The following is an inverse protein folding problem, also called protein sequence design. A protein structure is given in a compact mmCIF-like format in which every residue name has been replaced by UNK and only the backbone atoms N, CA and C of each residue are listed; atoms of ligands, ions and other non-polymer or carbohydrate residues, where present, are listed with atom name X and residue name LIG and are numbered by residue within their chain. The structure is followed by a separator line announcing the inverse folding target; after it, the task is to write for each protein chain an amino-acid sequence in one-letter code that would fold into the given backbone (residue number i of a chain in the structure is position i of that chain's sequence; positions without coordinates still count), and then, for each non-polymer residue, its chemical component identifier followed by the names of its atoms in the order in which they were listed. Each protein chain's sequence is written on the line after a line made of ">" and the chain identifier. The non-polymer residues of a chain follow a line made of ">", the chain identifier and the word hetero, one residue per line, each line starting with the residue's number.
data_IF_308849019394
#
_entry.id   IF_308849019394
#
_cell.length_a   1.000
_cell.length_b   1.000
_cell.length_c   1.000
_cell.angle_alpha   90.00
_cell.angle_beta   90.00
_cell.angle_gamma   90.00
#
_symmetry.space_group_name_H-M   'P 1'
#
loop_
_entity.id
_entity.type
_entity.pdbx_description
1 polymer ?
#
# COMPACT_ATOMS: atom_id res chain seq x y z
N UNK A 1 42.45 -33.79 -25.89
CA UNK A 1 41.05 -33.51 -25.60
C UNK A 1 39.84 -33.95 -25.08
N UNK A 2 39.78 -35.60 -24.30
CA UNK A 2 39.88 -36.39 -23.45
C UNK A 2 39.88 -35.74 -22.23
N UNK A 3 40.96 -35.24 -21.75
CA UNK A 3 41.38 -35.03 -20.31
C UNK A 3 40.54 -33.51 -20.18
N UNK A 4 40.58 -32.68 -21.21
CA UNK A 4 40.06 -30.82 -20.53
C UNK A 4 38.09 -31.44 -20.43
N UNK A 5 37.28 -32.26 -21.34
CA UNK A 5 36.59 -32.80 -21.13
C UNK A 5 36.00 -33.87 -19.87
N UNK A 6 36.99 -34.20 -19.29
CA UNK A 6 36.68 -34.82 -18.03
C UNK A 6 36.60 -33.91 -17.10
N UNK A 7 37.57 -32.98 -17.14
CA UNK A 7 37.91 -31.94 -15.90
C UNK A 7 36.83 -30.78 -16.23
N UNK A 8 36.11 -30.53 -17.30
CA UNK A 8 34.98 -30.01 -17.39
C UNK A 8 33.73 -30.34 -16.64
N UNK A 9 33.48 -31.68 -17.08
CA UNK A 9 32.43 -32.45 -15.92
C UNK A 9 32.89 -32.39 -14.23
N UNK A 10 33.96 -33.28 -13.79
CA UNK A 10 34.38 -32.62 -12.59
C UNK A 10 33.99 -31.39 -11.91
N UNK A 11 34.14 -30.40 -12.82
CA UNK A 11 34.07 -29.05 -12.10
C UNK A 11 32.45 -28.38 -11.88
N UNK A 12 31.86 -28.96 -12.92
CA UNK A 12 30.12 -28.78 -13.06
C UNK A 12 30.10 -29.42 -12.18
N UNK A 13 29.93 -31.08 -11.71
CA UNK A 13 29.28 -32.02 -10.86
C UNK A 13 30.16 -31.03 -9.49
N UNK A 14 31.04 -30.24 -8.72
CA UNK A 14 31.05 -29.85 -8.04
C UNK A 14 30.58 -28.43 -7.43
N UNK A 15 30.15 -27.81 -8.52
CA UNK A 15 29.10 -26.35 -8.68
C UNK A 15 27.49 -27.07 -8.84
N UNK A 16 27.34 -28.02 -9.13
CA UNK A 16 26.25 -28.89 -8.86
C UNK A 16 25.82 -29.30 -7.41
N UNK A 17 27.16 -30.07 -6.80
CA UNK A 17 26.76 -30.39 -5.66
C UNK A 17 26.87 -29.28 -4.82
N UNK A 18 27.45 -28.36 -4.61
CA UNK A 18 27.94 -27.10 -3.98
C UNK A 18 26.26 -26.60 -3.98
N UNK A 19 25.55 -26.71 -5.67
CA UNK A 19 24.42 -25.46 -5.21
C UNK A 19 23.32 -26.64 -4.50
N UNK A 20 22.90 -27.63 -4.74
CA UNK A 20 22.19 -28.60 -3.82
C UNK A 20 22.15 -28.49 -2.66
N UNK A 21 23.48 -28.08 -2.03
CA UNK A 21 24.22 -27.84 -0.58
C UNK A 21 23.53 -26.92 -0.16
N UNK A 22 23.33 -25.81 -0.88
CA UNK A 22 23.32 -24.65 -1.10
C UNK A 22 21.65 -24.87 -0.81
N UNK A 23 21.05 -25.02 -1.48
CA UNK A 23 19.82 -25.24 -1.41
C UNK A 23 18.76 -25.68 -0.26
N UNK A 24 19.97 -27.20 -0.21
CA UNK A 24 19.51 -27.64 1.43
C UNK A 24 19.16 -26.96 2.52
N UNK A 25 20.91 -26.14 2.27
CA UNK A 25 20.95 -25.18 3.59
C UNK A 25 19.75 -24.10 3.94
N UNK A 26 18.98 -23.69 2.14
CA UNK A 26 18.27 -22.95 2.74
C UNK A 26 16.79 -23.00 2.93
N UNK A 27 16.79 -24.15 2.61
CA UNK A 27 15.72 -24.90 2.87
C UNK A 27 15.47 -25.37 4.61
N UNK A 28 16.42 -25.30 4.91
CA UNK A 28 16.72 -25.94 6.52
C UNK A 28 16.59 -24.92 7.16
N UNK A 29 17.00 -23.69 6.76
CA UNK A 29 16.72 -22.18 7.45
C UNK A 29 15.53 -21.71 6.87
N UNK A 30 14.61 -21.92 6.25
CA UNK A 30 13.46 -21.32 6.39
C UNK A 30 12.26 -22.09 7.41
N UNK A 31 12.81 -23.78 7.46
CA UNK A 31 12.00 -24.38 8.42
C UNK A 31 12.04 -23.62 9.71
N UNK A 32 13.52 -23.89 9.76
CA UNK A 32 13.78 -23.27 11.14
C UNK A 32 12.97 -22.06 11.54
N UNK A 33 12.86 -21.28 10.38
CA UNK A 33 12.25 -19.52 10.67
C UNK A 33 10.73 -19.80 11.03
N UNK A 34 10.21 -20.55 10.00
CA UNK A 34 8.72 -21.06 10.39
C UNK A 34 8.51 -22.07 11.62
N UNK A 35 9.01 -22.58 12.14
CA UNK A 35 9.13 -23.34 13.16
C UNK A 35 9.01 -22.15 14.14
N UNK A 36 10.21 -21.15 14.36
CA UNK A 36 10.19 -20.14 15.30
C UNK A 36 9.21 -19.22 15.46
N UNK A 37 8.32 -18.76 13.79
CA UNK A 37 7.78 -17.79 14.18
C UNK A 37 6.48 -18.52 14.43
N UNK A 38 6.04 -19.95 14.29
CA UNK A 38 4.91 -20.42 15.29
C UNK A 38 5.19 -20.35 16.01
N UNK A 39 5.68 -20.39 16.73
CA UNK A 39 5.96 -20.42 18.58
C UNK A 39 5.69 -19.05 18.93
N UNK A 40 6.54 -18.18 18.16
CA UNK A 40 6.25 -16.99 18.94
C UNK A 40 5.05 -16.38 18.41
N UNK A 41 4.18 -16.47 17.38
CA UNK A 41 2.98 -16.71 17.32
C UNK A 41 1.93 -16.81 18.32
N UNK A 42 1.99 -17.94 18.54
CA UNK A 42 1.29 -18.94 19.61
C UNK A 42 1.83 -18.27 20.88
N UNK A 43 2.84 -17.95 21.16
CA UNK A 43 3.22 -17.03 22.78
C UNK A 43 2.23 -15.51 22.65
N UNK A 44 2.72 -15.22 21.54
CA UNK A 44 1.81 -13.72 21.54
C UNK A 44 0.17 -13.88 21.49
N UNK A 45 -0.47 -14.51 21.01
CA UNK A 45 -1.52 -14.98 21.12
C UNK A 45 -2.04 -15.75 22.67
N UNK A 46 -1.16 -16.37 23.09
CA UNK A 46 -1.49 -16.20 24.82
C UNK A 46 -1.46 -15.27 25.60
N UNK A 47 -0.74 -14.10 24.99
CA UNK A 47 -0.04 -13.48 26.10
C UNK A 47 -1.42 -12.00 25.56
N UNK A 48 -1.80 -11.97 24.26
CA UNK A 48 -2.80 -11.31 24.40
C UNK A 48 -3.91 -11.05 24.92
N UNK A 49 -4.27 -10.13 25.68
CA UNK A 49 -5.64 -10.17 26.57
C UNK A 49 -6.21 -8.79 25.93
N UNK A 50 -7.51 -9.35 25.69
CA UNK A 50 -8.84 -8.67 25.11
C UNK A 50 -9.29 -7.35 26.37
N UNK A 51 -8.90 -7.48 27.29
CA UNK A 51 -8.87 -6.85 28.81
C UNK A 51 -8.55 -5.43 28.51
N UNK A 52 -7.11 -5.09 27.51
CA UNK A 52 -6.80 -3.99 27.39
C UNK A 52 -7.13 -3.14 26.20
N UNK A 53 -8.55 -3.64 25.43
CA UNK A 53 -9.11 -3.11 24.30
C UNK A 53 -9.63 -1.67 24.62
N UNK A 54 -9.15 -0.48 23.95
CA UNK A 54 -9.45 0.12 23.73
C UNK A 54 -10.28 1.19 23.16
N UNK A 55 -11.43 1.44 22.85
CA UNK A 55 -12.53 1.78 21.96
C UNK A 55 -12.08 2.91 20.99
N UNK A 56 -11.48 4.04 21.37
CA UNK A 56 -11.20 5.20 20.91
C UNK A 56 -9.43 5.35 20.58
N UNK A 57 -9.14 3.97 20.70
CA UNK A 57 -7.21 4.28 20.60
C UNK A 57 -7.33 3.83 18.98
N UNK A 58 -6.43 4.22 18.13
CA UNK A 58 -6.07 3.92 16.88
C UNK A 58 -4.57 3.62 16.91
N UNK A 59 -4.38 2.46 16.23
CA UNK A 59 -2.64 2.21 16.12
C UNK A 59 -2.18 2.91 14.46
N UNK A 60 -2.09 3.13 14.41
CA UNK A 60 -0.92 3.55 12.70
C UNK A 60 0.06 3.15 12.04
N UNK A 61 0.41 2.72 11.25
CA UNK A 61 1.79 2.93 10.72
C UNK A 61 2.94 3.62 10.98
N UNK A 62 3.96 3.07 11.57
CA UNK A 62 5.11 3.56 11.19
C UNK A 62 6.07 3.22 10.53
N UNK A 63 6.97 3.99 9.42
CA UNK A 63 7.68 3.60 8.58
C UNK A 63 9.03 4.39 8.58
N UNK A 64 9.19 4.60 9.99
CA UNK A 64 10.40 5.50 10.42
C UNK A 64 12.18 4.18 9.87
N UNK A 65 11.24 3.18 10.10
CA UNK A 65 12.74 2.04 10.02
C UNK A 65 12.21 0.69 8.83
N UNK A 66 11.46 1.72 7.99
CA UNK A 66 10.57 0.96 7.09
C UNK A 66 11.75 1.31 5.95
N UNK A 67 12.65 0.74 5.92
CA UNK A 67 13.96 1.15 4.72
C UNK A 67 13.99 0.60 3.72
N UNK A 68 14.64 0.61 2.42
CA UNK A 68 14.96 -0.52 1.34
C UNK A 68 16.27 0.22 0.91
N UNK A 69 17.79 -0.34 1.16
CA UNK A 69 18.99 -0.12 0.60
C UNK A 69 19.32 1.37 1.36
N UNK A 70 18.78 2.01 2.48
CA UNK A 70 19.26 3.06 3.43
C UNK A 70 17.92 4.66 2.70
N UNK A 71 16.68 4.02 1.55
CA UNK A 71 16.18 4.86 1.42
C UNK A 71 14.50 4.76 1.88
N UNK A 72 14.03 5.75 2.34
CA UNK A 72 12.82 5.81 2.60
C UNK A 72 11.56 6.01 1.51
N UNK A 73 10.35 5.89 1.52
CA UNK A 73 9.26 6.17 0.46
C UNK A 73 8.29 6.77 1.32
N UNK A 74 8.37 7.83 0.63
CA UNK A 74 7.27 9.53 1.72
C UNK A 74 5.88 8.65 1.15
N UNK A 75 5.65 7.55 -0.06
CA UNK A 75 4.10 7.07 -0.25
C UNK A 75 3.80 5.86 1.20
N UNK A 76 4.44 5.76 1.83
CA UNK A 76 4.71 4.73 3.16
C UNK A 76 3.45 5.66 3.93
N UNK A 77 4.31 6.89 4.42
CA UNK A 77 3.81 8.17 5.61
C UNK A 77 2.42 8.59 4.35
N UNK A 78 2.31 8.64 3.60
CA UNK A 78 1.40 9.12 2.53
C UNK A 78 -0.26 7.92 3.50
N UNK A 79 0.01 6.93 2.93
CA UNK A 79 -1.00 5.65 3.44
C UNK A 79 -1.55 6.27 4.99
N UNK A 80 -0.29 6.54 5.72
CA UNK A 80 -0.80 6.76 7.39
C UNK A 80 -1.39 8.10 7.31
N UNK A 81 -1.18 9.62 6.60
CA UNK A 81 -1.81 10.36 6.96
C UNK A 81 -3.27 10.53 6.42
N UNK A 82 -3.70 9.33 4.98
CA UNK A 82 -4.53 9.19 5.04
C UNK A 82 -5.45 8.49 5.84
N UNK A 83 -4.93 7.32 6.46
CA UNK A 83 -5.54 6.41 7.21
C UNK A 83 -6.24 7.36 8.46
N UNK A 84 -4.83 8.11 8.80
CA UNK A 84 -5.87 9.32 10.09
C UNK A 84 -6.09 10.13 9.69
N UNK A 85 -6.85 10.67 8.84
CA UNK A 85 -7.52 11.44 7.72
C UNK A 85 -8.72 11.08 8.04
N UNK A 86 -9.00 9.49 7.44
CA UNK A 86 -10.31 8.99 7.55
C UNK A 86 -10.76 8.22 8.78
N UNK A 87 -9.95 8.14 9.46
CA UNK A 87 -10.66 8.25 11.27
C UNK A 87 -10.92 9.46 11.78
N UNK A 88 -10.38 10.35 11.58
CA UNK A 88 -10.67 11.86 11.86
C UNK A 88 -12.17 12.22 11.66
N UNK A 89 -12.46 12.20 10.25
CA UNK A 89 -13.69 11.93 9.47
C UNK A 89 -14.94 11.53 10.09
N UNK A 90 -14.34 9.91 10.71
CA UNK A 90 -16.26 9.47 11.01
C UNK A 90 -15.82 9.13 12.48
N UNK A 91 -14.76 9.50 13.49
CA UNK A 91 -15.01 9.48 14.78
C UNK A 91 -14.02 10.34 15.48
N UNK A 92 -14.94 11.39 16.69
CA UNK A 92 -14.41 12.27 18.21
C UNK A 92 -13.52 11.74 18.56
N UNK A 93 -13.20 12.39 19.38
CA UNK A 93 -12.11 12.08 20.72
C UNK A 93 -11.82 10.48 20.52
N UNK A 94 -10.71 10.61 19.58
CA UNK A 94 -9.79 9.48 19.08
C UNK A 94 -8.17 9.69 20.12
N UNK A 95 -7.28 8.86 20.12
CA UNK A 95 -6.34 8.90 20.32
C UNK A 95 -5.25 8.03 19.29
N UNK A 96 -4.09 8.61 18.72
CA UNK A 96 -3.27 7.48 17.93
C UNK A 96 -1.95 7.59 18.66
N UNK A 97 -1.53 5.98 18.23
CA UNK A 97 -0.31 5.99 18.71
C UNK A 97 0.43 5.12 16.98
N UNK A 98 1.70 5.16 17.27
CA UNK A 98 2.14 4.65 15.91
C UNK A 98 3.12 3.15 16.20
N UNK A 99 3.21 2.45 15.43
CA UNK A 99 3.81 1.04 15.37
C UNK A 99 4.12 0.64 14.41
N UNK A 100 5.44 -0.42 13.98
CA UNK A 100 6.22 -0.98 12.88
C UNK A 100 4.71 -1.84 12.64
N UNK A 101 4.54 -1.95 10.97
CA UNK A 101 4.01 -2.92 10.48
C UNK A 101 4.90 -4.53 10.85
N UNK A 102 6.40 -4.16 10.73
CA UNK A 102 7.40 -5.16 10.93
C UNK A 102 7.14 -6.19 12.08
N UNK A 103 6.85 -5.33 13.09
CA UNK A 103 6.51 -5.99 14.83
C UNK A 103 5.22 -6.18 15.18
N UNK A 104 4.06 -5.67 14.09
CA UNK A 104 2.78 -5.59 14.84
C UNK A 104 2.55 -6.59 15.73
N UNK A 105 2.93 -8.07 15.42
CA UNK A 105 2.68 -9.20 15.60
C UNK A 105 2.78 -9.61 17.43
N UNK A 106 4.10 -8.11 17.94
CA UNK A 106 4.36 -8.35 19.31
C UNK A 106 4.00 -7.01 20.29
N UNK A 107 2.89 -6.27 19.46
CA UNK A 107 2.48 -5.00 20.26
C UNK A 107 1.59 -5.26 21.49
N UNK A 108 1.78 -4.56 22.45
CA UNK A 108 1.49 -4.47 23.40
C UNK A 108 0.21 -3.10 23.85
N UNK A 109 -0.99 -3.60 24.52
CA UNK A 109 -1.99 -3.36 24.90
C UNK A 109 -2.70 -2.98 23.52
N UNK A 110 -3.79 -2.64 23.50
CA UNK A 110 -5.16 -2.89 22.68
C UNK A 110 -5.36 -1.21 22.32
N UNK A 111 -6.27 -1.54 20.95
CA UNK A 111 -6.85 -0.40 20.39
C UNK A 111 -7.39 -1.02 18.97
N UNK A 112 -7.35 -0.08 17.98
CA UNK A 112 -8.18 -0.36 16.39
C UNK A 112 -7.01 -0.08 15.59
N UNK A 113 -6.35 -1.40 14.64
CA UNK A 113 -5.67 -1.18 13.32
C UNK A 113 -6.53 -1.27 12.29
N UNK A 114 -6.28 0.06 11.34
CA UNK A 114 -6.64 -0.19 10.07
C UNK A 114 -5.49 -1.21 9.06
N UNK A 115 -5.58 -2.16 8.44
CA UNK A 115 -4.42 -2.67 7.55
C UNK A 115 -4.51 -1.83 6.17
N UNK A 116 -4.40 -0.89 5.99
CA UNK A 116 -3.80 0.08 4.78
C UNK A 116 -2.25 0.31 5.10
N UNK A 117 -1.74 -0.58 3.89
CA UNK A 117 -0.45 -0.88 4.39
C UNK A 117 0.24 -1.35 3.09
N UNK A 118 1.04 -1.47 2.54
CA UNK A 118 2.03 -2.35 1.93
C UNK A 118 2.84 -3.45 2.76
N UNK A 119 2.09 -4.50 2.46
CA UNK A 119 3.01 -5.69 3.40
C UNK A 119 4.08 -6.15 2.62
N UNK A 120 5.44 -6.66 2.73
CA UNK A 120 6.36 -6.98 2.10
C UNK A 120 7.46 -7.02 3.04
N UNK A 121 7.98 -5.98 4.02
CA UNK A 121 9.23 -6.61 4.63
C UNK A 121 9.20 -7.41 6.05
N UNK A 122 8.21 -7.81 6.53
CA UNK A 122 8.05 -9.53 7.63
C UNK A 122 7.10 -10.22 7.16
N UNK A 123 6.70 -11.36 7.99
CA UNK A 123 5.99 -12.46 8.59
C UNK A 123 5.23 -11.79 9.72
N UNK A 124 5.17 -10.60 10.59
CA UNK A 124 5.02 -10.15 11.70
C UNK A 124 3.99 -8.99 11.36
N UNK A 125 3.53 -8.87 10.34
CA UNK A 125 2.29 -7.29 10.15
C UNK A 125 0.87 -7.85 10.60
N UNK A 126 0.71 -9.19 10.51
CA UNK A 126 -0.40 -9.99 11.61
C UNK A 126 -0.88 -9.16 13.01
N UNK A 127 -1.81 -8.46 12.95
CA UNK A 127 -1.71 -7.64 14.53
C UNK A 127 -2.20 -8.98 15.40
N UNK A 128 -1.80 -8.75 17.26
CA UNK A 128 -2.24 -9.78 17.74
C UNK A 128 -3.77 -9.49 18.44
N UNK A 129 -4.64 -10.31 19.18
CA UNK A 129 -5.96 -10.31 19.63
C UNK A 129 -6.37 -9.04 20.66
N UNK A 130 -5.38 -8.66 20.82
CA UNK A 130 -5.19 -7.33 21.89
C UNK A 130 -5.63 -5.92 20.72
N UNK A 131 -5.69 -6.02 19.33
CA UNK A 131 -5.47 -5.64 18.42
C UNK A 131 -7.12 -5.80 17.76
N UNK A 132 -8.23 -4.71 17.61
CA UNK A 132 -9.26 -4.61 16.30
C UNK A 132 -8.62 -4.66 14.84
N UNK A 133 -8.35 -5.92 14.56
CA UNK A 133 -8.36 -5.40 12.92
C UNK A 133 -8.91 -5.47 12.06
N UNK A 134 -9.12 -4.49 11.13
CA UNK A 134 -9.83 -4.14 10.48
C UNK A 134 -9.07 -3.97 8.69
N UNK A 135 -9.18 -4.99 8.17
CA UNK A 135 -8.79 -4.42 6.35
C UNK A 135 -9.00 -3.95 5.40
N UNK A 136 -8.57 -2.66 4.56
CA UNK A 136 -8.87 -1.96 3.98
C UNK A 136 -7.78 -1.03 3.17
N UNK A 137 -7.47 -1.09 2.03
CA UNK A 137 -6.32 -0.77 1.31
C UNK A 137 -5.55 -1.79 1.94
N UNK A 138 -5.43 -2.98 1.90
CA UNK A 138 -4.60 -4.18 1.86
C UNK A 138 -3.66 -4.23 0.99
N UNK A 139 -2.60 -4.06 0.74
CA UNK A 139 -1.75 -4.96 -0.78
C UNK A 139 -1.20 -5.93 0.24
N UNK A 140 -1.04 -7.42 -0.98
CA UNK A 140 0.07 -8.26 -0.34
C UNK A 140 0.88 -8.74 -1.34
N UNK A 141 2.56 -8.53 -1.38
CA UNK A 141 3.04 -8.67 -2.49
C UNK A 141 3.31 -9.94 -2.42
N UNK A 142 4.09 -10.57 -3.42
CA UNK A 142 4.21 -12.23 -3.73
C UNK A 142 4.93 -12.57 -2.34
N UNK A 143 5.96 -12.03 -1.64
CA UNK A 143 6.38 -12.53 0.00
C UNK A 143 5.04 -12.83 1.10
N UNK A 144 4.30 -11.77 1.23
CA UNK A 144 3.46 -11.81 1.97
C UNK A 144 2.12 -13.04 2.01
N UNK A 145 2.02 -13.01 0.46
CA UNK A 145 1.38 -13.73 0.14
C UNK A 145 1.65 -15.25 -0.13
N UNK A 146 2.64 -15.48 -0.08
CA UNK A 146 2.95 -16.94 0.67
C UNK A 146 2.86 -17.15 2.11
N UNK A 147 3.72 -15.82 2.96
CA UNK A 147 3.38 -15.81 3.94
C UNK A 147 2.05 -16.37 4.27
N UNK A 148 0.76 -15.88 4.16
CA UNK A 148 -0.73 -15.60 4.24
C UNK A 148 -1.04 -17.08 4.18
N UNK A 149 -0.54 -17.42 2.82
CA UNK A 149 -0.57 -19.12 2.66
C UNK A 149 -0.18 -20.11 3.53
N UNK A 150 0.83 -20.12 4.09
CA UNK A 150 1.45 -21.02 5.23
C UNK A 150 0.67 -20.73 6.84
N UNK A 151 0.61 -19.04 6.57
CA UNK A 151 -0.21 -18.53 7.92
C UNK A 151 -1.49 -19.18 7.90
N UNK A 152 -1.95 -19.83 7.07
CA UNK A 152 -3.58 -20.15 7.01
C UNK A 152 -3.72 -21.64 6.82
N UNK A 153 -2.82 -22.36 6.87
CA UNK A 153 -2.68 -23.66 7.05
C UNK A 153 -2.42 -23.87 8.05
N UNK A 154 -1.63 -23.33 9.34
CA UNK A 154 -1.67 -23.52 10.67
C UNK A 154 -2.77 -22.80 11.37
N UNK A 155 -3.20 -21.41 11.23
CA UNK A 155 -4.16 -20.76 11.92
C UNK A 155 -5.43 -20.40 11.17
N UNK A 156 -6.23 -21.34 10.69
CA UNK A 156 -7.26 -21.20 10.09
C UNK A 156 -8.23 -20.47 9.82
N UNK A 157 -8.53 -20.27 11.95
CA UNK A 157 -9.69 -19.58 12.38
C UNK A 157 -9.28 -18.03 12.44
N UNK A 158 -7.85 -17.75 11.99
CA UNK A 158 -7.51 -16.33 12.15
C UNK A 158 -8.63 -15.08 11.42
N UNK A 159 -8.44 -16.02 9.84
CA UNK A 159 -9.05 -15.32 8.85
C UNK A 159 -10.73 -15.52 8.98
N UNK A 160 -10.98 -16.12 9.88
CA UNK A 160 -12.46 -16.98 9.64
C UNK A 160 -13.60 -15.56 10.13
N UNK A 161 -14.57 -15.32 9.17
CA UNK A 161 -15.79 -14.35 9.45
C UNK A 161 -14.85 -12.79 9.29
N UNK A 162 -13.64 -12.56 9.10
CA UNK A 162 -13.22 -11.76 8.95
C UNK A 162 -13.39 -10.74 7.20
N UNK A 163 -13.65 -9.78 7.22
CA UNK A 163 -13.67 -9.08 5.98
C UNK A 163 -12.15 -8.88 5.38
N UNK A 164 -11.65 -9.21 4.35
CA UNK A 164 -10.58 -8.49 3.68
C UNK A 164 -10.60 -7.56 2.74
N UNK A 165 -10.54 -6.06 2.95
CA UNK A 165 -10.20 -5.14 1.98
C UNK A 165 -8.98 -4.85 1.74
N UNK A 166 -8.93 -5.02 0.30
CA UNK A 166 -8.20 -5.50 -0.98
C UNK A 166 -7.78 -3.84 -1.35
N UNK A 167 -6.65 -3.42 -1.50
CA UNK A 167 -6.39 -2.20 -2.66
C UNK A 167 -6.27 -1.97 -3.72
N UNK A 168 -5.95 -3.49 -4.25
CA UNK A 168 -5.77 -3.60 -5.67
C UNK A 168 -6.49 -4.99 -6.06
N UNK A 169 -6.77 -5.51 -7.32
CA UNK A 169 -7.00 -6.54 -7.84
C UNK A 169 -6.15 -7.57 -7.69
N UNK A 170 -5.09 -7.31 -7.71
CA UNK A 170 -3.94 -8.97 -7.43
C UNK A 170 -4.30 -9.13 -5.87
N UNK A 171 -4.10 -8.26 -5.47
CA UNK A 171 -4.83 -8.93 -3.57
C UNK A 171 -5.71 -9.59 -3.44
N UNK A 172 -7.03 -8.84 -4.15
CA UNK A 172 -8.48 -9.11 -4.21
C UNK A 172 -7.93 -10.68 -4.86
N UNK A 173 -7.85 -11.20 -5.85
CA UNK A 173 -7.97 -12.03 -6.23
C UNK A 173 -7.24 -13.14 -5.90
N UNK A 174 -6.04 -13.40 -5.19
CA UNK A 174 -5.64 -14.02 -4.27
C UNK A 174 -6.25 -14.06 -2.79
N UNK A 175 -6.68 -13.38 -2.28
CA UNK A 175 -7.67 -13.64 -1.52
C UNK A 175 -8.96 -14.49 -1.31
N UNK A 176 -9.47 -14.02 -2.58
CA UNK A 176 -10.47 -14.94 -3.00
C UNK A 176 -10.31 -16.35 -3.35
N UNK A 177 -9.23 -16.60 -3.86
CA UNK A 177 -8.57 -17.88 -4.16
C UNK A 177 -8.28 -18.66 -3.39
N UNK A 178 -7.78 -17.97 -1.80
CA UNK A 178 -7.52 -18.59 -0.67
C UNK A 178 -9.16 -18.90 0.17
N UNK A 179 -10.62 -18.47 -0.32
CA UNK A 179 -11.42 -18.78 0.18
C UNK A 179 -11.84 -17.58 0.99
N UNK A 180 -11.10 -16.81 1.02
CA UNK A 180 -11.92 -15.24 1.98
C UNK A 180 -12.51 -14.86 1.86
N UNK A 181 -13.01 -13.81 2.78
CA UNK A 181 -14.20 -12.62 2.52
C UNK A 181 -13.45 -11.46 1.77
N UNK A 182 -12.95 -11.64 0.58
CA UNK A 182 -12.52 -10.14 0.31
C UNK A 182 -13.16 -9.53 -0.59
N UNK A 183 -13.19 -8.00 -0.56
CA UNK A 183 -13.54 -7.19 -1.41
C UNK A 183 -12.25 -6.03 -1.78
N UNK A 184 -12.80 -5.29 -2.83
CA UNK A 184 -12.11 -4.23 -2.94
C UNK A 184 -12.50 -2.61 -2.43
N UNK A 185 -11.54 -2.42 -2.13
CA UNK A 185 -11.74 -1.22 -0.79
C UNK A 185 -11.12 0.06 -1.59
N UNK A 186 -10.07 -0.07 -2.28
CA UNK A 186 -9.16 0.97 -3.04
C UNK A 186 -7.95 1.24 -1.74
N UNK A 187 -7.26 2.58 -2.18
CA UNK A 187 -6.41 2.58 -0.64
C UNK A 187 -7.12 4.10 -0.60
N UNK A 188 -7.14 4.28 0.89
CA UNK A 188 -7.96 5.59 1.25
C UNK A 188 -7.00 6.87 0.92
N UNK A 189 -5.73 7.09 0.52
CA UNK A 189 -5.55 8.16 0.21
C UNK A 189 -6.10 8.70 -0.74
N UNK A 190 -7.02 7.79 -1.39
CA UNK A 190 -8.34 8.61 -2.61
C UNK A 190 -9.35 9.22 -1.58
N UNK A 191 -9.23 8.88 -0.35
CA UNK A 191 -9.80 9.66 0.85
C UNK A 191 -9.56 11.35 1.02
N UNK A 192 -8.80 11.87 0.50
CA UNK A 192 -7.80 12.99 0.83
C UNK A 192 -8.73 14.13 0.32
N UNK A 193 -8.86 15.49 1.25
CA UNK A 193 -9.51 16.53 0.94
C UNK A 193 -9.30 17.26 -0.47
N UNK A 194 -10.39 17.34 -1.46
CA UNK A 194 -10.54 18.57 -2.57
C UNK A 194 -9.75 19.77 -2.47
N UNK A 195 -9.18 20.17 -3.22
CA UNK A 195 -8.78 21.35 -3.17
C UNK A 195 -9.58 22.54 -3.60
N UNK A 196 -9.32 23.62 -3.16
CA UNK A 196 -10.11 25.00 -4.22
C UNK A 196 -9.46 25.64 -5.14
N UNK A 197 -9.97 25.77 -6.59
CA UNK A 197 -9.18 26.48 -7.26
C UNK A 197 -8.41 27.63 -7.09
N UNK A 198 -7.32 27.79 -7.01
CA UNK A 198 -6.61 29.04 -7.11
C UNK A 198 -5.66 29.28 -8.20
N UNK A 199 -4.90 30.22 -8.21
CA UNK A 199 -4.05 31.20 -9.22
C UNK A 199 -2.55 30.58 -9.02
N UNK A 200 -2.14 29.96 -7.89
CA UNK A 200 -0.92 29.05 -7.59
C UNK A 200 -0.93 28.12 -8.18
N UNK A 201 -2.15 26.92 -8.72
CA UNK A 201 -1.64 25.90 -9.10
C UNK A 201 -1.13 26.19 -10.84
N UNK A 202 0.19 26.47 -10.81
CA UNK A 202 0.84 26.68 -11.63
C UNK A 202 1.88 25.64 -12.75
N UNK A 203 2.54 24.86 -11.28
CA UNK A 203 3.37 23.87 -11.35
C UNK A 203 3.21 22.66 -11.90
N UNK A 204 4.00 22.24 -12.87
CA UNK A 204 3.99 20.85 -13.47
C UNK A 204 4.62 20.37 -12.50
N UNK A 205 4.71 18.62 -12.11
CA UNK A 205 5.33 17.96 -11.48
C UNK A 205 5.93 16.99 -11.95
N UNK A 206 7.16 16.57 -12.52
CA UNK A 206 7.28 15.10 -12.79
C UNK A 206 8.04 14.44 -11.30
N UNK A 207 6.81 13.32 -11.15
CA UNK A 207 7.77 13.03 -9.56
C UNK A 207 7.93 10.99 -10.01
N UNK A 208 9.26 11.04 -9.70
CA UNK A 208 9.29 9.58 -9.57
C UNK A 208 9.79 9.23 -11.21
N UNK A 209 9.76 9.78 -12.33
CA UNK A 209 9.89 9.57 -13.48
C UNK A 209 11.39 9.46 -13.72
N UNK A 210 11.34 7.84 -14.72
CA UNK A 210 12.48 7.52 -14.87
C UNK A 210 12.86 8.30 -16.11
N UNK A 211 14.46 8.54 -16.12
CA UNK A 211 15.09 8.80 -17.26
C UNK A 211 14.69 8.15 -18.65
N UNK A 212 14.02 7.14 -18.57
CA UNK A 212 14.01 6.51 -19.79
C UNK A 212 12.98 6.69 -20.86
N UNK A 213 11.80 7.09 -19.85
CA UNK A 213 10.69 8.00 -19.97
C UNK A 213 10.92 9.52 -20.61
N UNK A 214 11.80 10.31 -20.17
CA UNK A 214 11.51 11.72 -20.70
C UNK A 214 11.58 11.32 -22.15
N UNK A 215 12.47 11.07 -23.03
CA UNK A 215 11.96 11.46 -24.40
C UNK A 215 10.67 11.32 -25.30
N UNK A 216 9.88 10.43 -24.33
CA UNK A 216 8.12 10.72 -24.39
C UNK A 216 7.34 11.61 -23.94
N UNK A 217 7.88 12.75 -22.88
CA UNK A 217 7.22 13.14 -22.51
C UNK A 217 7.09 14.93 -23.09
N UNK A 218 6.24 15.78 -23.39
CA UNK A 218 6.27 17.19 -24.43
C UNK A 218 7.52 17.88 -23.72
N UNK A 219 8.43 18.41 -24.65
CA UNK A 219 9.67 18.71 -24.57
C UNK A 219 8.69 20.65 -23.48
N UNK A 220 7.93 20.86 -23.56
CA UNK A 220 7.12 22.43 -22.96
C UNK A 220 7.02 21.35 -21.75
N UNK A 221 6.33 21.01 -21.64
CA UNK A 221 6.09 19.90 -20.16
C UNK A 221 7.55 19.83 -19.20
N UNK A 222 8.48 18.87 -19.52
CA UNK A 222 9.79 19.41 -19.32
C UNK A 222 10.38 20.51 -18.71
N UNK A 223 10.24 21.17 -19.96
CA UNK A 223 11.62 22.55 -19.64
C UNK A 223 10.48 23.22 -18.15
N UNK A 224 9.19 23.27 -18.30
CA UNK A 224 8.73 23.85 -17.67
C UNK A 224 8.07 22.75 -16.32
N UNK A 225 9.02 21.79 -15.87
CA UNK A 225 8.11 20.88 -14.43
C UNK A 225 9.34 21.28 -13.47
N UNK A 226 8.91 20.65 -12.20
CA UNK A 226 10.07 20.59 -11.46
C UNK A 226 10.27 18.70 -11.07
N UNK A 227 11.46 18.43 -10.76
CA UNK A 227 11.72 16.97 -10.51
C UNK A 227 11.50 17.25 -8.84
N UNK A 228 10.87 15.73 -8.48
CA UNK A 228 10.55 15.20 -7.53
C UNK A 228 10.84 13.77 -7.59
N UNK A 229 11.73 13.46 -5.90
CA UNK A 229 12.12 11.85 -5.83
C UNK A 229 11.13 12.04 -4.54
N UNK A 230 10.36 10.96 -4.58
CA UNK A 230 9.56 10.56 -3.31
C UNK A 230 9.91 9.21 -2.91
N UNK A 231 10.50 8.32 -3.52
CA UNK A 231 10.44 7.19 -3.65
C UNK A 231 11.91 6.65 -3.27
N UNK A 232 13.10 7.15 -3.39
CA UNK A 232 14.39 6.95 -2.96
C UNK A 232 14.41 8.07 -1.99
N UNK A 233 14.35 9.06 -1.31
CA UNK A 233 14.53 9.80 -0.12
C UNK A 233 15.69 9.15 0.74
N UNK A 234 17.06 9.36 0.21
CA UNK A 234 18.28 9.08 1.56
C UNK A 234 18.42 9.34 2.73
N UNK A 235 18.46 8.36 3.69
CA UNK A 235 18.20 8.68 5.16
C UNK A 235 19.50 9.29 5.23
N UNK A 236 20.65 9.10 5.13
CA UNK A 236 21.89 10.21 5.25
C UNK A 236 21.86 11.19 4.64
N UNK A 237 20.70 11.97 4.06
CA UNK A 237 20.87 13.15 3.82
C UNK A 237 19.89 13.65 4.68
N UNK A 238 19.23 12.84 5.47
CA UNK A 238 18.05 13.83 6.58
C UNK A 238 18.78 14.16 7.67
N UNK A 239 18.12 15.94 8.52
CA UNK A 239 18.59 16.07 9.79
C UNK A 239 18.30 14.70 10.71
N UNK A 240 17.20 13.95 10.60
CA UNK A 240 16.29 13.05 11.46
C UNK A 240 15.61 11.79 10.80
N UNK A 241 15.75 10.53 11.56
CA UNK A 241 15.48 9.49 10.72
C UNK A 241 14.04 9.33 11.69
N UNK A 242 13.04 10.51 12.44
CA UNK A 242 12.29 9.52 13.33
C UNK A 242 10.86 9.57 12.54
N UNK A 243 9.66 8.67 12.92
CA UNK A 243 8.71 9.01 12.10
C UNK A 243 7.99 10.05 12.14
N UNK A 244 8.25 11.33 13.23
CA UNK A 244 7.71 12.65 13.13
C UNK A 244 8.00 13.28 12.23
N UNK A 245 9.60 13.04 11.53
CA UNK A 245 10.38 14.01 10.99
C UNK A 245 9.74 13.47 9.70
N UNK A 246 9.70 12.19 8.99
CA UNK A 246 9.39 12.08 7.51
C UNK A 246 7.58 12.23 7.76
N UNK A 247 6.97 12.10 8.68
CA UNK A 247 5.21 12.44 8.42
C UNK A 247 5.34 13.77 7.98
N UNK A 248 5.97 14.93 8.94
CA UNK A 248 5.97 16.30 8.73
C UNK A 248 6.47 16.53 7.32
N UNK A 249 7.44 16.15 6.96
CA UNK A 249 8.11 16.56 5.71
C UNK A 249 6.82 15.83 4.15
N UNK A 250 6.39 14.83 4.47
CA UNK A 250 5.39 14.45 3.89
C UNK A 250 4.27 14.92 3.87
N UNK A 251 3.60 15.58 4.77
CA UNK A 251 2.86 16.39 5.05
C UNK A 251 2.83 18.07 4.09
N UNK A 252 3.62 18.33 4.60
CA UNK A 252 4.38 19.89 3.23
C UNK A 252 4.14 19.21 1.96
N UNK A 253 4.92 18.43 1.48
CA UNK A 253 4.84 17.59 0.22
C UNK A 253 3.46 17.89 -0.68
N UNK A 254 2.19 16.93 0.48
CA UNK A 254 1.45 16.87 0.03
C UNK A 254 0.71 18.43 -0.20
N UNK A 255 1.04 19.34 0.70
CA UNK A 255 0.45 20.22 0.29
C UNK A 255 0.84 21.56 -0.68
N UNK A 256 2.51 21.06 -1.04
CA UNK A 256 3.06 21.70 -2.58
C UNK A 256 2.15 20.72 -3.54
N UNK A 257 1.87 19.89 -3.41
CA UNK A 257 1.02 19.48 -4.53
C UNK A 257 -0.98 19.86 -4.88
N UNK A 258 -0.73 20.09 -3.22
CA UNK A 258 -2.03 20.42 -3.23
C UNK A 258 -2.66 22.14 -3.74
N UNK A 259 -1.21 22.81 -3.38
CA UNK A 259 -1.33 24.14 -3.64
C UNK A 259 -0.68 24.47 -4.81
N UNK A 260 0.15 24.21 -5.18
CA UNK A 260 1.02 24.27 -6.26
C UNK A 260 0.53 23.61 -7.79
N UNK A 261 0.37 22.23 -7.53
CA UNK A 261 0.40 21.59 -8.98
C UNK A 261 -0.84 22.05 -10.07
N UNK A 262 0.10 22.59 -11.19
CA UNK A 262 -1.15 22.17 -12.16
C UNK A 262 -1.35 20.87 -12.91
N UNK A 263 -0.33 20.06 -12.73
CA UNK A 263 -0.14 18.67 -13.31
C UNK A 263 0.69 17.71 -12.88
N UNK A 264 0.54 16.53 -12.39
CA UNK A 264 1.31 15.34 -12.27
C UNK A 264 1.31 14.79 -13.08
N UNK A 265 2.36 14.27 -13.14
CA UNK A 265 3.26 13.36 -14.02
C UNK A 265 3.94 12.02 -13.27
N UNK A 266 3.74 11.11 -12.74
CA UNK A 266 3.95 9.92 -12.29
C UNK A 266 3.78 8.49 -12.33
N UNK A 267 5.06 8.05 -12.16
CA UNK A 267 4.85 6.33 -12.34
C UNK A 267 4.80 5.58 -10.92
N UNK A 268 4.16 6.86 -9.57
CA UNK A 268 4.05 6.29 -8.57
C UNK A 268 3.01 5.95 -7.79
N UNK A 269 2.15 4.79 -7.30
CA UNK A 269 0.52 5.00 -7.30
C UNK A 269 -0.28 5.67 -5.96
N UNK A 270 0.99 5.91 -4.99
CA UNK A 270 0.77 7.11 -3.66
C UNK A 270 1.55 8.65 -3.83
N UNK A 271 1.31 8.94 -5.41
CA UNK A 271 1.20 10.42 -5.94
C UNK A 271 0.02 10.06 -6.56
N UNK A 272 -0.45 9.59 -7.13
CA UNK A 272 -1.54 9.25 -8.30
C UNK A 272 -3.20 9.66 -7.98
N UNK A 273 -2.97 8.55 -6.65
CA UNK A 273 -4.10 8.55 -5.74
C UNK A 273 -4.35 9.21 -4.99
N UNK A 274 -3.53 10.26 -4.08
CA UNK A 274 -3.68 11.51 -3.31
C UNK A 274 -4.20 12.20 -4.06
N UNK A 275 -3.32 12.40 -5.18
CA UNK A 275 -3.27 13.87 -5.91
C UNK A 275 -4.73 13.83 -7.03
N UNK A 276 -4.96 12.73 -7.31
CA UNK A 276 -6.07 12.38 -7.75
C UNK A 276 -7.61 12.95 -6.61
N UNK A 277 -7.78 12.30 -5.65
CA UNK A 277 -8.40 12.61 -4.67
C UNK A 277 -8.23 14.44 -4.62
N UNK A 278 -7.24 15.01 -4.57
CA UNK A 278 -7.25 16.40 -4.35
C UNK A 278 -7.30 17.33 -5.13
N UNK A 279 -8.05 16.46 -6.55
CA UNK A 279 -8.58 17.12 -7.67
C UNK A 279 -7.61 17.76 -8.44
N UNK A 280 -6.58 17.13 -9.07
CA UNK A 280 -5.30 17.74 -9.62
C UNK A 280 -5.17 16.74 -10.42
N UNK A 281 -5.19 17.09 -11.50
CA UNK A 281 -5.41 16.45 -13.16
C UNK A 281 -3.81 15.29 -12.50
N UNK A 282 -3.82 14.16 -12.99
CA UNK A 282 -2.74 13.54 -13.09
C UNK A 282 -2.12 12.28 -14.32
N UNK A 283 -1.26 12.32 -14.50
CA UNK A 283 -1.17 11.31 -15.82
C UNK A 283 -0.27 10.23 -14.84
N UNK A 284 -0.57 9.04 -14.66
CA UNK A 284 0.05 7.92 -14.19
C UNK A 284 0.08 7.13 -15.39
N UNK A 285 1.78 6.57 -15.12
CA UNK A 285 2.12 5.45 -16.32
C UNK A 285 3.15 4.50 -15.84
N UNK A 286 2.54 3.27 -15.77
CA UNK A 286 3.06 1.88 -15.55
C UNK A 286 4.15 1.38 -16.28
N UNK A 287 4.84 1.26 -15.54
CA UNK A 287 6.18 0.74 -16.17
C UNK A 287 6.66 -0.95 -16.47
N UNK A 288 5.35 -1.68 -15.41
CA UNK A 288 6.06 -2.75 -15.50
C UNK A 288 4.47 -3.40 -15.00
N UNK A 289 4.33 -4.99 -15.07
CA UNK A 289 3.27 -5.94 -14.78
C UNK A 289 2.54 -5.47 -13.02
N UNK A 290 3.70 -4.88 -12.10
CA UNK A 290 3.29 -4.81 -10.97
C UNK A 290 2.32 -3.97 -10.68
N UNK A 291 3.81 -2.76 -11.17
CA UNK A 291 2.46 -1.30 -11.04
C UNK A 291 1.52 -1.67 -11.54
N UNK A 292 1.15 -1.93 -13.32
CA UNK A 292 -0.66 -2.55 -13.26
C UNK A 292 -1.52 -3.22 -12.77
N UNK A 293 -0.90 -4.24 -11.55
CA UNK A 293 -1.27 -4.68 -11.02
C UNK A 293 -1.90 -3.99 -9.25
N UNK A 294 -0.72 -3.29 -8.95
CA UNK A 294 -1.37 -2.21 -8.28
C UNK A 294 -1.64 -1.01 -8.34
N UNK A 295 -1.87 -0.40 -9.55
CA UNK A 295 -2.44 0.34 -10.25
C UNK A 295 -3.81 0.22 -10.27
N UNK A 296 -4.34 -1.35 -10.66
CA UNK A 296 -5.76 -1.40 -10.41
C UNK A 296 -6.89 -0.57 -9.48
N UNK A 297 -6.20 -0.17 -8.30
CA UNK A 297 -6.78 0.46 -6.98
C UNK A 297 -7.26 1.79 -7.52
N UNK A 298 -6.87 2.49 -9.11
CA UNK A 298 -7.16 3.35 -9.77
C UNK A 298 -8.09 3.38 -10.97
N UNK A 299 -8.22 2.45 -11.61
CA UNK A 299 -9.08 1.42 -12.45
C UNK A 299 -10.61 2.40 -11.90
N UNK A 300 -10.93 2.77 -13.70
CA UNK A 300 -12.27 3.49 -13.43
C UNK A 300 -12.06 5.08 -13.26
N UNK A 301 -10.80 5.20 -12.35
CA UNK A 301 -11.08 6.69 -11.72
C UNK A 301 -10.21 7.85 -12.61
N UNK A 302 -9.06 7.14 -12.99
CA UNK A 302 -8.25 7.98 -14.22
C UNK A 302 -7.80 6.64 -14.98
N UNK A 303 -7.19 6.87 -16.37
CA UNK A 303 -6.63 6.23 -17.41
C UNK A 303 -4.85 5.99 -16.37
N UNK A 304 -4.85 4.90 -17.23
CA UNK A 304 -3.33 4.00 -16.64
C UNK A 304 -2.65 4.02 -17.77
N UNK A 305 -1.61 4.46 -18.04
CA UNK A 305 -0.80 4.68 -19.63
C UNK A 305 0.11 3.55 -18.83
N UNK A 306 0.81 2.66 -20.23
CA UNK A 306 2.18 2.39 -20.29
C UNK A 306 3.30 2.94 -20.88
N UNK A 307 4.43 2.39 -20.50
CA UNK A 307 5.57 3.06 -21.70
C UNK A 307 5.26 2.68 -23.07
N UNK A 308 4.80 1.86 -23.27
CA UNK A 308 4.45 1.58 -24.93
C UNK A 308 2.76 2.69 -25.58
N UNK A 309 2.49 3.14 -24.77
CA UNK A 309 1.18 4.08 -24.93
C UNK A 309 2.37 5.40 -25.08
N UNK A 310 3.00 5.63 -24.36
CA UNK A 310 4.02 6.61 -24.66
C UNK A 310 4.62 6.75 -26.05
N UNK A 311 4.99 5.54 -26.23
CA UNK A 311 6.02 5.01 -27.32
C UNK A 311 5.15 5.65 -28.78
N UNK A 312 3.68 5.36 -28.78
CA UNK A 312 2.96 5.06 -29.77
C UNK A 312 2.26 6.87 -29.56
N UNK A 313 2.52 7.40 -28.74
CA UNK A 313 1.61 8.61 -28.78
C UNK A 313 0.42 8.91 -28.18
N UNK A 314 -0.19 7.58 -27.48
CA UNK A 314 -1.93 7.49 -26.76
C UNK A 314 -1.74 8.44 -25.80
N UNK A 315 -0.99 8.88 -25.05
CA UNK A 315 -1.07 9.47 -23.52
C UNK A 315 -1.56 11.02 -23.90
N UNK A 316 -2.74 11.07 -23.26
CA UNK A 316 -3.40 12.49 -23.09
C UNK A 316 -2.67 13.48 -21.86
N UNK A 317 -1.93 14.48 -22.68
CA UNK A 317 -1.31 15.22 -21.58
C UNK A 317 -2.21 16.22 -21.30
N UNK A 318 -3.18 16.48 -21.77
CA UNK A 318 -3.82 17.49 -21.24
C UNK A 318 -5.32 16.32 -20.24
N UNK A 319 -5.00 15.91 -19.32
CA UNK A 319 -6.27 14.92 -18.56
C UNK A 319 -7.31 16.00 -17.97
N UNK A 320 -8.50 15.41 -17.99
CA UNK A 320 -9.63 16.08 -17.28
C UNK A 320 -9.27 15.44 -15.51
N UNK A 321 -9.61 16.22 -14.73
CA UNK A 321 -10.27 16.14 -13.13
C UNK A 321 -11.28 15.05 -13.04
N UNK A 322 -10.90 14.09 -12.65
CA UNK A 322 -12.70 13.33 -12.37
C UNK A 322 -13.04 13.99 -10.92
N UNK A 323 -14.36 13.76 -11.00
CA UNK A 323 -14.96 13.91 -9.45
C UNK A 323 -14.94 12.53 -9.12
N UNK A 324 -14.56 12.73 -7.78
CA UNK A 324 -14.25 11.16 -7.24
C UNK A 324 -15.42 11.74 -5.78
N UNK A 325 -16.35 12.09 -6.19
CA UNK A 325 -16.68 12.98 -3.94
C UNK A 325 -17.81 11.59 -4.06
N UNK A 326 -18.55 11.24 -4.43
CA UNK A 326 -18.84 10.20 -3.85
C UNK A 326 -18.44 9.05 -3.94
N UNK A 327 -17.25 8.83 -4.59
CA UNK A 327 -16.56 7.65 -4.11
C UNK A 327 -15.84 7.70 -2.85
N UNK A 328 -15.43 9.34 -2.69
CA UNK A 328 -14.72 9.72 -1.69
C UNK A 328 -15.78 9.06 0.18
N UNK A 329 -16.72 9.82 -0.13
CA UNK A 329 -17.87 9.52 0.46
C UNK A 329 -18.34 8.18 1.09
N UNK A 330 -18.44 7.37 -0.19
CA UNK A 330 -18.31 5.86 -0.28
C UNK A 330 -16.94 4.96 0.94
N UNK A 331 -15.85 4.97 0.32
CA UNK A 331 -14.95 4.79 1.14
C UNK A 331 -15.11 5.72 2.72
N UNK A 332 -15.08 6.42 2.81
CA UNK A 332 -15.07 6.79 4.32
C UNK A 332 -16.53 6.10 5.20
N UNK A 333 -17.48 5.77 4.37
CA UNK A 333 -18.60 5.16 5.15
C UNK A 333 -18.46 3.66 5.37
N UNK A 334 -17.66 3.33 4.49
CA UNK A 334 -17.04 1.88 4.57
C UNK A 334 -15.98 1.35 5.60
N UNK A 335 -14.92 2.52 5.33
CA UNK A 335 -14.09 2.44 7.20
C UNK A 335 -14.83 2.40 8.57
N UNK A 336 -16.34 3.54 8.35
CA UNK A 336 -16.92 3.56 9.53
C UNK A 336 -17.58 2.37 9.73
N UNK A 337 -18.37 1.83 8.83
CA UNK A 337 -19.46 0.87 8.66
C UNK A 337 -17.92 -1.04 9.35
N UNK A 338 -17.29 -0.82 8.41
CA UNK A 338 -16.32 -2.17 9.00
C UNK A 338 -15.42 -1.97 10.03
N UNK A 339 -14.97 -0.85 10.62
CA UNK A 339 -14.82 -0.29 12.28
C UNK A 339 -16.23 -0.72 13.08
N UNK A 340 -17.51 -0.48 13.12
CA UNK A 340 -18.26 -0.46 13.56
C UNK A 340 -18.72 -2.23 13.63
N UNK A 341 -18.39 -2.78 12.69
CA UNK A 341 -18.86 -3.84 12.40
C UNK A 341 -18.09 -5.07 13.55
N UNK A 342 -16.67 -4.75 13.34
CA UNK A 342 -15.26 -5.44 13.65
C UNK A 342 -15.61 -5.26 15.53
N UNK A 343 -16.47 -4.22 16.11
CA UNK A 343 -16.44 -3.81 17.30
C UNK A 343 -17.89 -4.32 17.99
N UNK A 344 -18.42 -5.00 16.97
CA UNK A 344 -19.80 -5.99 17.50
C UNK A 344 -20.59 -5.13 17.41
N UNK A 345 -20.96 -3.94 16.75
CA UNK A 345 -22.05 -3.12 16.66
C UNK A 345 -22.91 -3.60 15.43
N UNK A 346 -24.64 -3.72 15.87
CA UNK A 346 -25.24 -3.62 14.80
C UNK A 346 -25.31 -2.95 14.00
N UNK A 347 -25.38 -3.42 12.04
CA UNK A 347 -24.79 -2.58 11.24
C UNK A 347 -25.70 -3.20 10.49
N UNK A 348 -25.47 -2.29 9.68
CA UNK A 348 -26.86 -2.61 8.05
C UNK A 348 -26.11 -2.98 7.36
N UNK A 349 -25.78 -4.63 7.05
CA UNK A 349 -25.38 -5.68 6.37
C UNK A 349 -25.38 -5.39 4.81
N UNK A 350 -26.65 -5.50 4.24
CA UNK A 350 -27.07 -5.10 2.83
C UNK A 350 -26.09 -3.85 2.55
N UNK A 351 -26.34 -2.78 3.54
CA UNK A 351 -25.80 -1.54 3.00
C UNK A 351 -23.96 -1.37 2.88
N UNK A 352 -23.59 -2.00 3.35
CA UNK A 352 -22.19 -2.33 3.76
C UNK A 352 -22.07 -3.25 2.64
N UNK A 353 -22.49 -3.97 2.41
CA UNK A 353 -22.15 -4.96 0.88
C UNK A 353 -22.44 -4.40 -0.45
N UNK A 354 -23.84 -3.07 -0.73
CA UNK A 354 -24.07 -2.31 -1.89
C UNK A 354 -22.83 -1.44 -1.79
N UNK A 355 -22.47 -0.80 -0.60
CA UNK A 355 -21.29 0.44 -0.92
C UNK A 355 -20.21 -0.61 -1.10
N UNK A 356 -19.61 -1.22 -0.42
CA UNK A 356 -18.50 -2.36 -1.36
C UNK A 356 -18.72 -2.60 -2.71
N UNK A 357 -19.40 -2.99 -3.39
CA UNK A 357 -20.02 -3.11 -4.58
C UNK A 357 -19.83 -1.95 -5.42
N UNK A 358 -20.27 -1.01 -4.70
CA UNK A 358 -20.27 0.41 -5.70
C UNK A 358 -18.25 0.72 -5.81
N UNK A 359 -17.82 0.96 -5.09
CA UNK A 359 -16.42 0.99 -4.81
C UNK A 359 -16.03 0.10 -5.55
N UNK A 360 -16.21 -1.31 -5.83
CA UNK A 360 -15.51 -1.96 -6.51
C UNK A 360 -15.55 -1.61 -8.20
N UNK A 361 -16.93 -1.24 -8.77
CA UNK A 361 -17.07 -1.04 -9.94
C UNK A 361 -17.23 0.59 -10.08
N UNK A 362 -16.56 0.82 -9.37
CA UNK A 362 -16.83 2.64 -9.49
C UNK A 362 -16.19 2.88 -10.91
N UNK A 363 -17.07 3.68 -12.03
CA UNK A 363 -16.05 4.34 -12.62
C UNK A 363 -16.57 6.41 -13.16
N UNK A 364 -15.35 6.89 -13.45
CA UNK A 364 -16.35 7.97 -13.61
C UNK A 364 -17.12 8.13 -14.52
N UNK A 365 -18.07 9.08 -14.22
CA UNK A 365 -18.81 9.08 -15.39
C UNK A 365 -18.44 9.88 -16.58
N UNK A 366 -18.42 9.13 -18.27
CA UNK A 366 -17.42 9.93 -19.06
C UNK A 366 -18.57 10.73 -19.19
N UNK A 367 -18.14 12.44 -18.85
CA UNK A 367 -18.27 13.08 -19.34
C UNK A 367 -20.10 13.52 -18.65
N UNK A 368 -19.64 14.55 -17.37
CA UNK A 368 -20.14 16.40 -17.55
C UNK A 368 -19.30 17.13 -18.43
#
# INVERSE_FOLDING_TARGET
>A
MLRKLKNKKSIFFKRLRDALELDKIQRNLELIERRQFLHLFTQSMQNATKKDFKANHFVLFDYSHHTHLGYHNLGDFIQTIATKAAIKKNFSKVEFEYSSSESLMFKQGGGIVIMQGYFSLSNNFLPPLSLLCVFIGTHFNPSAMNFIQFFNAHFPHYFKNKDLGCRDNFTLEFCQKMGFNAYLSRCLTLTLDKREKSETQSVIFLVNIDEDLMPFIPQNLRENAEFINQKSIKIEDEPSYTQEHFFKKTQNLLRRYKNEAKLIITTGLHIASPCTAMGIPVILIAQNEEQLNRFSALKGIIPIYTKKDLEQNAVNFSPKVPNTQDLKEAMLENVKLSIDKERGKEIDTQKLKKLREFIATYKVSRFH
#
